data_IF_442023480427
#
_entry.id   IF_442023480427
#
_cell.length_a   1.000
_cell.length_b   1.000
_cell.length_c   1.000
_cell.angle_alpha   90.00
_cell.angle_beta   90.00
_cell.angle_gamma   90.00
#
_symmetry.space_group_name_H-M   'P 1'
#
loop_
_entity.id
_entity.type
_entity.pdbx_description
1 polymer ?
#
# COMPACT_ATOMS: atom_id res chain seq x y z
N UNK A 1 2.91 -18.60 2.35
CA UNK A 1 3.83 -17.44 2.64
C UNK A 1 3.89 -16.71 4.18
N UNK A 2 2.47 -16.91 4.66
CA UNK A 2 2.69 -16.64 6.47
C UNK A 2 3.76 -17.35 7.58
N UNK A 3 2.99 -18.50 6.80
CA UNK A 3 3.94 -19.68 8.27
C UNK A 3 5.58 -19.38 7.91
N UNK A 4 6.09 -19.28 6.91
CA UNK A 4 7.50 -19.07 6.88
C UNK A 4 7.94 -17.63 7.88
N UNK A 5 6.81 -16.91 7.42
CA UNK A 5 7.25 -15.39 7.93
C UNK A 5 7.08 -15.37 9.49
N UNK A 6 6.51 -16.34 10.24
CA UNK A 6 6.03 -16.87 11.98
C UNK A 6 7.27 -17.64 12.14
N UNK A 7 7.71 -18.98 11.58
CA UNK A 7 8.72 -19.72 12.00
C UNK A 7 9.95 -18.65 11.78
N UNK A 8 10.36 -17.77 10.84
CA UNK A 8 11.67 -16.91 11.21
C UNK A 8 10.96 -15.97 12.25
N UNK A 9 10.71 -15.00 12.65
CA UNK A 9 9.89 -14.19 13.70
C UNK A 9 10.69 -14.53 14.79
N UNK A 10 10.11 -16.11 15.04
CA UNK A 10 9.92 -16.95 16.10
C UNK A 10 11.75 -17.22 16.86
N UNK A 11 12.01 -17.36 15.23
CA UNK A 11 13.64 -18.22 15.58
C UNK A 11 14.86 -17.04 16.04
N UNK A 12 13.95 -15.54 15.44
CA UNK A 12 14.96 -14.18 15.77
C UNK A 12 14.57 -14.00 17.27
N UNK A 13 13.79 -14.67 18.13
CA UNK A 13 13.37 -13.75 19.03
C UNK A 13 12.72 -12.54 19.23
N UNK A 14 12.25 -12.19 18.06
CA UNK A 14 11.07 -10.80 18.16
C UNK A 14 9.67 -11.81 18.81
N UNK A 15 9.58 -10.67 19.42
CA UNK A 15 8.10 -10.57 20.40
C UNK A 15 7.40 -9.99 20.19
N UNK A 16 6.35 -10.45 19.28
CA UNK A 16 4.96 -10.03 18.28
C UNK A 16 3.93 -10.62 18.61
N UNK A 17 3.41 -10.73 18.92
CA UNK A 17 1.51 -11.14 18.43
C UNK A 17 1.94 -11.93 17.20
N UNK A 18 1.57 -12.78 16.76
CA UNK A 18 1.24 -13.59 15.29
C UNK A 18 0.20 -14.25 15.74
N UNK A 19 -0.35 -14.57 16.69
CA UNK A 19 -2.01 -14.80 17.10
C UNK A 19 -3.06 -14.43 16.38
N UNK A 20 -2.93 -12.69 16.79
CA UNK A 20 -4.02 -11.96 16.25
C UNK A 20 -3.93 -10.75 15.44
N UNK A 21 -2.98 -10.96 14.38
CA UNK A 21 -2.81 -9.95 13.58
C UNK A 21 -3.44 -9.43 13.10
N UNK A 22 -3.82 -7.93 12.77
CA UNK A 22 -4.74 -7.18 11.95
C UNK A 22 -4.32 -7.19 10.69
N UNK A 23 -4.88 -7.64 9.20
CA UNK A 23 -4.65 -8.12 8.21
C UNK A 23 -5.41 -7.50 7.34
N UNK A 24 -4.82 -6.71 6.32
CA UNK A 24 -5.30 -5.87 5.52
C UNK A 24 -6.43 -6.54 4.20
N UNK A 25 -6.06 -7.51 3.99
CA UNK A 25 -7.68 -8.40 3.59
C UNK A 25 -8.61 -9.33 4.14
N UNK A 26 -8.30 -9.10 5.65
CA UNK A 26 -10.15 -9.64 6.22
C UNK A 26 -10.70 -8.62 5.89
N UNK A 27 -12.08 -9.21 6.15
CA UNK A 27 -13.44 -8.63 5.40
C UNK A 27 -13.30 -7.21 6.82
N UNK A 28 -13.62 -7.34 8.37
CA UNK A 28 -13.72 -6.49 8.94
C UNK A 28 -12.67 -5.25 8.88
N UNK A 29 -11.25 -5.25 8.76
CA UNK A 29 -10.68 -4.17 8.31
C UNK A 29 -10.81 -3.60 7.12
N UNK A 30 -11.42 -4.39 5.64
CA UNK A 30 -11.99 -4.01 4.29
C UNK A 30 -13.23 -2.69 5.08
N UNK A 31 -14.41 -3.52 5.53
CA UNK A 31 -15.37 -2.67 5.87
C UNK A 31 -14.97 -1.49 7.13
N UNK A 32 -14.47 -1.57 7.50
CA UNK A 32 -13.62 0.08 8.07
C UNK A 32 -12.69 1.21 7.46
N UNK A 33 -12.61 0.28 6.16
CA UNK A 33 -11.96 1.04 4.83
C UNK A 33 -13.30 2.01 4.40
N UNK A 34 -14.07 1.18 4.24
CA UNK A 34 -15.12 1.64 3.25
C UNK A 34 -15.85 2.49 3.89
N UNK A 35 -16.21 2.36 5.17
CA UNK A 35 -16.70 3.57 6.21
C UNK A 35 -15.90 4.45 6.22
N UNK A 36 -14.35 5.08 6.48
CA UNK A 36 -13.83 5.95 6.51
C UNK A 36 -13.66 6.91 4.96
N UNK A 37 -13.69 5.84 3.63
CA UNK A 37 -13.87 6.64 2.48
C UNK A 37 -15.24 7.44 2.28
N UNK A 38 -16.50 6.80 2.82
CA UNK A 38 -17.11 7.42 2.92
C UNK A 38 -17.65 8.22 3.55
N UNK A 39 -17.35 8.79 4.52
CA UNK A 39 -17.17 9.96 5.67
C UNK A 39 -16.29 10.95 4.92
N UNK A 40 -15.04 10.68 4.49
CA UNK A 40 -14.29 11.32 3.32
C UNK A 40 -15.09 12.00 2.60
N UNK A 41 -15.80 11.07 1.74
CA UNK A 41 -16.55 11.41 0.31
C UNK A 41 -17.82 12.21 0.93
N UNK A 42 -18.52 12.31 2.05
CA UNK A 42 -19.34 13.17 2.64
C UNK A 42 -19.13 14.63 3.01
N UNK A 43 -17.54 14.45 3.02
CA UNK A 43 -16.62 15.41 3.47
C UNK A 43 -16.61 16.89 2.83
N UNK A 44 -16.56 16.10 1.61
CA UNK A 44 -16.33 16.66 0.12
C UNK A 44 -14.61 16.48 -0.25
N UNK A 45 -13.65 15.89 0.66
CA UNK A 45 -12.58 15.55 0.95
C UNK A 45 -12.43 14.50 -0.39
N UNK A 46 -12.88 13.36 -0.79
CA UNK A 46 -13.01 12.35 -1.85
C UNK A 46 -13.39 12.73 -3.21
N UNK A 47 -13.21 12.65 -4.47
CA UNK A 47 -13.60 13.57 -5.19
C UNK A 47 -12.71 13.03 -6.72
N UNK A 48 -13.77 13.09 -7.75
CA UNK A 48 -13.10 12.42 -9.36
C UNK A 48 -11.95 13.48 -9.85
N UNK A 49 -11.12 13.67 -10.06
CA UNK A 49 -10.64 14.50 -10.70
C UNK A 49 -9.74 14.33 -12.07
N UNK A 50 -9.57 14.76 -13.01
CA UNK A 50 -8.32 14.65 -14.38
C UNK A 50 -7.53 15.48 -14.10
N UNK A 51 -6.32 14.95 -13.96
CA UNK A 51 -5.13 15.44 -13.60
C UNK A 51 -3.98 14.55 -14.76
N UNK A 52 -3.01 15.19 -15.32
CA UNK A 52 -1.73 14.16 -15.85
C UNK A 52 -1.06 13.48 -14.24
N UNK A 53 -1.46 12.25 -14.53
CA UNK A 53 -0.46 11.44 -13.46
C UNK A 53 0.43 10.33 -13.92
N UNK A 54 1.45 10.24 -13.28
CA UNK A 54 3.07 9.50 -13.61
C UNK A 54 2.07 7.56 -13.76
N UNK A 55 2.31 6.96 -14.79
CA UNK A 55 2.47 5.92 -15.22
C UNK A 55 2.73 4.77 -14.98
N UNK A 56 2.86 3.91 -14.37
CA UNK A 56 3.65 2.63 -14.42
C UNK A 56 3.47 1.55 -15.75
N UNK A 57 3.92 1.40 -17.21
CA UNK A 57 3.89 0.48 -17.58
C UNK A 57 3.87 -1.01 -17.22
N UNK A 58 4.58 -1.04 -16.57
CA UNK A 58 4.73 -2.39 -15.96
C UNK A 58 3.54 -3.09 -14.86
N UNK A 59 2.54 -2.20 -14.38
CA UNK A 59 1.74 -2.32 -13.41
C UNK A 59 0.60 -2.46 -14.24
N UNK A 60 0.69 -1.39 -15.33
CA UNK A 60 -0.47 -1.02 -16.09
C UNK A 60 -2.08 0.03 -14.95
N UNK A 61 -1.16 0.93 -14.16
CA UNK A 61 -2.22 1.80 -13.50
C UNK A 61 -0.61 2.84 -13.08
N UNK A 62 -1.65 3.94 -12.85
CA UNK A 62 -1.20 5.47 -12.32
C UNK A 62 -0.91 5.15 -11.47
N UNK A 63 0.67 5.92 -11.06
CA UNK A 63 1.16 5.91 -9.31
C UNK A 63 0.37 7.20 -8.62
N UNK A 64 0.67 7.26 -7.68
CA UNK A 64 0.84 8.48 -6.58
C UNK A 64 2.38 9.37 -6.84
N UNK A 65 2.18 10.61 -6.68
CA UNK A 65 3.05 11.46 -6.59
C UNK A 65 4.34 10.71 -5.35
N UNK A 66 3.87 9.80 -4.38
CA UNK A 66 4.73 9.48 -3.34
C UNK A 66 5.68 8.29 -3.45
N UNK A 67 4.56 7.43 -4.56
CA UNK A 67 5.54 6.25 -4.91
C UNK A 67 6.35 6.33 -6.28
N UNK A 68 6.18 7.38 -6.88
CA UNK A 68 7.19 7.94 -7.83
C UNK A 68 8.36 8.88 -7.06
N UNK A 69 8.39 9.17 -5.65
CA UNK A 69 9.43 9.33 -5.15
C UNK A 69 10.40 8.48 -4.10
N UNK A 70 9.88 7.43 -4.34
CA UNK A 70 10.92 6.58 -3.32
C UNK A 70 12.11 6.26 -3.96
N UNK A 71 12.58 5.90 -2.68
CA UNK A 71 14.33 5.35 -2.90
C UNK A 71 14.38 4.39 -4.11
N UNK A 72 15.41 4.46 -4.98
CA UNK A 72 15.26 3.91 -6.50
C UNK A 72 14.26 3.72 -7.70
N UNK A 73 13.87 4.76 -7.77
CA UNK A 73 12.12 5.14 -8.44
C UNK A 73 13.27 5.79 -9.32
N UNK A 74 14.55 6.66 -9.30
CA UNK A 74 15.38 7.24 -10.05
C UNK A 74 16.60 6.46 -10.41
N UNK A 75 17.04 6.36 -11.72
CA UNK A 75 17.87 5.93 -12.13
C UNK A 75 19.34 6.93 -13.00
N UNK A 76 20.18 7.09 -13.24
CA UNK A 76 20.89 7.54 -13.95
C UNK A 76 21.11 6.75 -15.26
N UNK A 77 21.18 7.16 -16.23
CA UNK A 77 20.80 6.56 -17.46
C UNK A 77 21.84 7.32 -18.63
N UNK A 78 22.93 6.38 -19.00
CA UNK A 78 23.46 7.34 -20.26
C UNK A 78 22.68 7.15 -21.36
N UNK A 79 22.52 8.35 -22.12
CA UNK A 79 22.31 8.22 -23.02
C UNK A 79 23.41 7.73 -24.28
N UNK A 80 23.14 7.07 -24.70
CA UNK A 80 23.92 5.93 -26.22
C UNK A 80 23.72 6.85 -27.32
#
# INVERSE_FOLDING_TARGET
YTKEWEDLTRKMGYWVDMSDPYITYDTRYIETLWYLLKELYKKGFLYKGYTIQPYSPAAGTGLSTHELNQPGCYRDVKDT
#
